data_IF_255063470730
#
_entry.id   IF_255063470730
#
_cell.length_a   1.000
_cell.length_b   1.000
_cell.length_c   1.000
_cell.angle_alpha   90.00
_cell.angle_beta   90.00
_cell.angle_gamma   90.00
#
_symmetry.space_group_name_H-M   'P 1'
#
loop_
_entity.id
_entity.type
_entity.pdbx_description
1 polymer ?
#
# COMPACT_ATOMS: atom_id res chain seq x y z
N UNK A 1 -5.92 -17.82 -23.17
CA UNK A 1 -4.21 -17.89 -22.78
C UNK A 1 -4.67 -16.72 -21.18
N UNK A 2 -4.40 -16.88 -20.23
CA UNK A 2 -4.31 -16.40 -18.73
C UNK A 2 -3.39 -14.69 -18.65
N UNK A 3 -3.83 -13.84 -18.29
CA UNK A 3 -3.16 -13.05 -18.31
C UNK A 3 -2.38 -12.71 -16.80
N UNK A 4 -0.52 -12.61 -16.99
CA UNK A 4 0.10 -12.76 -15.71
C UNK A 4 0.13 -11.38 -14.82
N UNK A 5 -0.27 -11.19 -13.78
CA UNK A 5 0.18 -10.23 -12.60
C UNK A 5 0.86 -10.54 -11.94
N UNK A 6 2.39 -9.30 -11.84
CA UNK A 6 3.11 -9.98 -10.89
C UNK A 6 3.37 -8.57 -9.59
N UNK A 7 2.81 -8.68 -8.42
CA UNK A 7 3.07 -7.67 -7.72
C UNK A 7 4.26 -7.50 -7.10
N UNK A 8 5.26 -7.09 -7.11
CA UNK A 8 6.50 -6.85 -6.16
C UNK A 8 6.68 -6.06 -5.19
N UNK A 9 7.39 -6.37 -4.03
CA UNK A 9 7.48 -5.63 -2.61
C UNK A 9 8.74 -5.89 -1.88
N UNK A 10 9.20 -5.01 -1.08
CA UNK A 10 10.21 -5.15 -0.39
C UNK A 10 10.19 -4.42 1.04
N UNK A 11 9.03 -5.06 1.57
CA UNK A 11 9.19 -5.10 3.13
C UNK A 11 9.59 -6.29 4.06
N UNK A 12 8.70 -6.51 5.06
CA UNK A 12 9.05 -7.48 6.38
C UNK A 12 8.67 -8.94 5.70
N UNK A 13 8.67 -9.88 5.85
CA UNK A 13 7.95 -11.22 6.22
C UNK A 13 6.80 -11.22 6.35
N UNK A 14 6.01 -11.51 5.22
CA UNK A 14 4.91 -12.14 5.44
C UNK A 14 4.18 -12.75 3.95
N UNK A 15 2.84 -13.02 4.35
CA UNK A 15 1.67 -13.67 3.41
C UNK A 15 0.50 -13.38 3.71
N UNK A 16 -0.48 -13.67 2.63
CA UNK A 16 -1.96 -13.93 2.52
C UNK A 16 -2.71 -13.80 3.78
N UNK A 17 -2.07 -15.50 4.18
CA UNK A 17 -2.46 -15.80 5.65
C UNK A 17 -2.65 -14.51 6.65
N UNK A 18 -1.55 -13.86 6.64
CA UNK A 18 -1.34 -13.05 7.87
C UNK A 18 -1.98 -11.45 7.71
N UNK A 19 -3.35 -11.63 7.06
CA UNK A 19 -4.60 -10.46 6.86
C UNK A 19 -4.93 -10.01 7.84
N UNK A 20 -5.32 -11.23 8.98
CA UNK A 20 -5.96 -10.51 10.48
C UNK A 20 -5.08 -10.40 11.27
N UNK A 21 -3.83 -10.34 10.89
CA UNK A 21 -2.76 -10.13 11.96
C UNK A 21 -2.51 -8.85 12.27
N UNK A 22 -2.62 -8.49 13.73
CA UNK A 22 -2.57 -6.99 14.22
C UNK A 22 -1.20 -6.40 13.42
N UNK A 23 0.15 -7.12 13.23
CA UNK A 23 1.38 -6.71 12.64
C UNK A 23 0.90 -6.13 11.28
N UNK A 24 0.05 -6.50 10.60
CA UNK A 24 0.20 -6.14 9.27
C UNK A 24 -0.18 -4.65 9.00
N UNK A 25 0.36 -3.83 8.21
CA UNK A 25 -0.33 -2.19 7.73
C UNK A 25 -1.34 -2.40 7.05
N UNK A 26 -1.86 -1.00 6.52
CA UNK A 26 -2.63 -1.07 5.95
C UNK A 26 -2.53 -1.48 4.17
N UNK A 27 -0.82 -0.95 3.82
CA UNK A 27 -0.94 -1.34 2.49
C UNK A 27 -0.42 -2.62 2.31
N UNK A 28 -0.18 -3.27 2.99
CA UNK A 28 0.23 -5.06 3.13
C UNK A 28 -1.29 -5.59 3.08
N UNK A 29 -2.19 -4.98 3.65
CA UNK A 29 -3.29 -5.64 3.72
C UNK A 29 -4.36 -5.28 2.72
N UNK A 30 -3.90 -4.21 2.16
CA UNK A 30 -4.67 -3.70 0.23
C UNK A 30 -4.10 -4.70 -0.57
N UNK A 31 -2.69 -5.16 -0.22
CA UNK A 31 -1.58 -6.45 -1.09
C UNK A 31 -2.79 -7.17 -1.20
N UNK A 32 -2.58 -7.45 -0.02
CA UNK A 32 -3.60 -9.45 0.24
C UNK A 32 -4.62 -9.12 -0.56
N UNK A 33 -5.52 -8.59 0.24
CA UNK A 33 -7.01 -8.36 -0.25
C UNK A 33 -7.23 -8.08 -1.93
N UNK A 34 -6.52 -7.02 -2.45
CA UNK A 34 -6.54 -7.17 -4.08
C UNK A 34 -5.73 -8.07 -4.84
N UNK A 35 -4.94 -8.76 -4.85
CA UNK A 35 -4.58 -9.84 -4.99
C UNK A 35 -5.53 -11.38 -4.88
N UNK A 36 -6.32 -11.44 -3.69
CA UNK A 36 -7.09 -12.45 -3.63
C UNK A 36 -8.64 -11.84 -5.00
N UNK A 37 -8.80 -10.43 -4.45
CA UNK A 37 -9.94 -10.28 -5.46
C UNK A 37 -9.79 -10.52 -7.11
N UNK A 38 -8.54 -10.05 -7.08
CA UNK A 38 -7.93 -10.06 -8.87
C UNK A 38 -7.74 -11.86 -9.24
N UNK A 39 -7.99 -12.01 -8.55
CA UNK A 39 -7.57 -13.99 -8.79
C UNK A 39 -9.26 -14.44 -8.65
N UNK A 40 -10.37 -13.97 -8.24
CA UNK A 40 -11.83 -14.18 -8.37
C UNK A 40 -11.56 -14.51 -10.13
N UNK A 41 -11.34 -13.44 -11.16
CA UNK A 41 -11.45 -13.11 -12.47
C UNK A 41 -10.30 -14.81 -12.84
N UNK A 42 -11.34 -15.00 -13.97
CA UNK A 42 -10.82 -16.48 -14.78
C UNK A 42 -9.76 -15.75 -15.63
N UNK A 43 -9.65 -14.95 -16.02
CA UNK A 43 -8.69 -14.41 -16.85
C UNK A 43 -7.20 -13.59 -16.17
N UNK A 44 -7.44 -14.04 -14.87
CA UNK A 44 -5.41 -13.51 -14.74
C UNK A 44 -5.41 -14.83 -13.42
N UNK A 45 -3.61 -15.09 -13.26
CA UNK A 45 -3.08 -15.30 -12.58
C UNK A 45 -2.12 -14.48 -11.93
N UNK A 46 -2.07 -14.58 -10.94
CA UNK A 46 -1.53 -13.27 -9.90
C UNK A 46 -0.13 -14.54 -8.40
N UNK A 47 0.42 -13.17 -9.04
CA UNK A 47 1.91 -13.87 -8.10
C UNK A 47 2.20 -12.56 -7.39
N UNK A 48 2.31 -12.57 -5.97
CA UNK A 48 3.02 -11.73 -5.61
C UNK A 48 4.27 -12.52 -5.26
N UNK A 49 5.53 -11.78 -4.99
CA UNK A 49 6.73 -11.46 -4.55
C UNK A 49 7.51 -10.64 -3.71
N UNK A 50 7.66 -11.05 -2.60
CA UNK A 50 8.04 -10.12 -1.44
C UNK A 50 9.14 -11.25 -0.40
N UNK A 51 9.58 -10.59 0.38
CA UNK A 51 10.27 -11.09 1.75
C UNK A 51 9.89 -12.37 2.37
N UNK A 52 9.12 -13.15 2.06
CA UNK A 52 8.14 -14.09 2.72
C UNK A 52 9.18 -15.07 2.90
N UNK A 53 9.30 -15.84 3.97
CA UNK A 53 9.79 -16.75 4.41
C UNK A 53 9.13 -18.38 4.25
N UNK A 54 8.09 -18.03 3.93
CA UNK A 54 7.25 -18.95 4.17
C UNK A 54 6.18 -18.79 2.81
N UNK A 55 6.74 -19.83 1.23
CA UNK A 55 5.69 -19.35 0.18
C UNK A 55 4.54 -20.39 0.33
N UNK A 56 3.64 -19.94 -0.02
CA UNK A 56 1.62 -20.29 0.07
C UNK A 56 1.33 -20.06 -1.42
N UNK A 57 0.64 -20.93 -1.56
CA UNK A 57 -0.48 -20.77 -2.84
C UNK A 57 -1.36 -21.34 -2.64
N UNK A 58 -2.56 -20.49 -2.98
CA UNK A 58 -3.73 -21.11 -3.28
C UNK A 58 -4.28 -20.80 -4.85
N UNK A 59 -5.26 -22.03 -5.43
CA UNK A 59 -5.50 -22.27 -7.19
C UNK A 59 -4.52 -21.19 -7.85
N UNK A 60 -4.81 -20.31 -8.03
CA UNK A 60 -4.07 -18.83 -8.92
C UNK A 60 -3.43 -17.96 -8.51
N UNK A 61 -3.31 -17.88 -7.05
CA UNK A 61 -2.33 -16.57 -6.37
C UNK A 61 -1.23 -17.56 -5.57
N UNK A 62 -0.45 -17.10 -5.76
CA UNK A 62 1.22 -17.42 -5.71
C UNK A 62 1.95 -16.72 -4.94
N UNK A 63 2.53 -16.84 -3.70
CA UNK A 63 2.69 -15.94 -2.96
C UNK A 63 4.22 -16.29 -2.09
N UNK A 64 5.45 -16.28 -2.89
CA UNK A 64 6.82 -16.05 -2.90
C UNK A 64 7.58 -15.66 -2.57
N UNK A 65 9.03 -15.88 -2.24
CA UNK A 65 10.09 -15.25 -1.84
C UNK A 65 10.87 -14.30 -3.61
N UNK A 66 10.96 -13.14 -2.94
CA UNK A 66 11.21 -11.93 -4.38
C UNK A 66 12.23 -12.70 -5.06
N UNK A 67 13.28 -13.57 -4.46
CA UNK A 67 14.71 -14.17 -4.86
C UNK A 67 14.04 -14.98 -6.20
N UNK A 68 13.21 -15.62 -6.12
CA UNK A 68 12.78 -16.54 -6.84
C UNK A 68 11.39 -15.95 -8.38
N UNK A 69 11.94 -13.95 -8.52
CA UNK A 69 11.26 -14.16 -9.22
C UNK A 69 11.58 -14.08 -10.59
N UNK A 70 12.70 -14.83 -10.92
CA UNK A 70 13.48 -15.05 -11.87
C UNK A 70 12.98 -16.40 -12.89
N UNK A 71 12.62 -17.19 -11.47
CA UNK A 71 12.33 -19.10 -12.35
C UNK A 71 11.20 -18.71 -13.11
N UNK A 72 10.02 -17.53 -12.66
CA UNK A 72 8.73 -17.42 -13.24
C UNK A 72 9.34 -16.67 -15.13
N UNK A 73 7.94 -17.12 -15.58
CA UNK A 73 8.01 -16.30 -17.13
C UNK A 73 7.86 -15.07 -16.76
N UNK A 74 7.98 -13.83 -17.47
CA UNK A 74 8.00 -12.80 -17.69
C UNK A 74 6.21 -12.37 -17.56
N UNK A 75 5.61 -11.54 -16.60
CA UNK A 75 4.63 -11.11 -16.58
C UNK A 75 3.80 -10.02 -17.79
N UNK A 76 2.69 -10.40 -18.00
CA UNK A 76 1.90 -9.17 -18.67
C UNK A 76 1.45 -7.95 -18.06
N UNK A 77 1.76 -7.72 -16.78
CA UNK A 77 1.73 -6.80 -15.55
C UNK A 77 2.59 -7.06 -14.30
N UNK A 78 3.39 -6.02 -14.41
CA UNK A 78 4.70 -5.81 -13.32
C UNK A 78 4.21 -4.42 -11.86
N UNK A 79 3.79 -4.82 -10.92
CA UNK A 79 3.49 -4.05 -10.50
C UNK A 79 4.35 -3.83 -9.30
N UNK A 80 4.72 -2.59 -8.79
CA UNK A 80 6.43 -2.51 -7.87
C UNK A 80 5.33 -1.53 -6.81
N UNK A 81 5.47 -2.18 -5.69
CA UNK A 81 5.34 -1.24 -4.48
C UNK A 81 6.03 -0.15 -3.82
N UNK A 82 5.97 1.02 -3.94
CA UNK A 82 6.55 2.24 -3.64
C UNK A 82 7.85 2.33 -4.08
N UNK A 83 8.53 0.93 -4.82
CA UNK A 83 10.18 1.30 -5.28
C UNK A 83 10.03 0.95 -6.57
N UNK A 84 10.73 1.81 -7.24
CA UNK A 84 10.86 1.59 -8.53
C UNK A 84 12.17 0.50 -8.71
N UNK A 85 12.82 0.49 -8.08
CA UNK A 85 14.25 -0.39 -7.99
C UNK A 85 13.46 -2.18 -8.42
N UNK A 86 12.25 -2.24 -7.62
CA UNK A 86 11.92 -3.69 -8.27
C UNK A 86 11.56 -3.99 -9.66
N UNK A 87 11.50 -2.77 -9.96
CA UNK A 87 10.83 -2.97 -11.71
C UNK A 87 11.73 -3.61 -12.78
N UNK A 88 13.06 -3.58 -12.08
CA UNK A 88 14.54 -4.37 -12.79
C UNK A 88 14.65 -5.26 -12.95
N UNK A 89 13.87 -6.50 -12.18
CA UNK A 89 14.07 -7.51 -11.20
C UNK A 89 13.71 -8.63 -12.56
N UNK A 90 12.49 -7.97 -13.13
CA UNK A 90 11.89 -8.45 -14.80
C UNK A 90 11.19 -7.91 -15.49
N UNK A 91 11.26 -8.67 -16.84
CA UNK A 91 10.95 -7.70 -18.02
C UNK A 91 9.13 -8.08 -17.73
N UNK A 92 8.22 -6.79 -18.08
CA UNK A 92 6.71 -6.73 -18.35
C UNK A 92 6.37 -6.55 -19.65
N UNK A 93 5.16 -6.56 -20.00
CA UNK A 93 4.37 -5.58 -21.20
C UNK A 93 4.12 -4.24 -20.71
N UNK A 94 3.51 -4.60 -19.55
CA UNK A 94 2.83 -3.03 -19.04
C UNK A 94 3.61 -2.84 -17.23
N UNK A 95 4.41 -1.90 -16.97
CA UNK A 95 4.72 -1.78 -15.63
C UNK A 95 4.28 -0.65 -15.12
N UNK A 96 4.34 -1.02 -13.57
CA UNK A 96 2.97 -0.01 -12.61
C UNK A 96 4.42 0.44 -11.35
N UNK A 97 3.83 1.64 -10.67
CA UNK A 97 4.75 1.45 -9.45
C UNK A 97 3.33 2.21 -8.84
N UNK A 98 2.90 1.52 -7.72
CA UNK A 98 1.73 1.65 -7.04
C UNK A 98 2.49 2.36 -5.56
N UNK A 99 2.18 3.63 -5.93
CA UNK A 99 2.78 4.73 -4.38
C UNK A 99 1.52 4.89 -3.54
N UNK A 100 2.00 4.42 -2.31
CA UNK A 100 1.27 4.59 -0.80
C UNK A 100 1.58 5.80 -0.30
N UNK A 101 2.52 6.57 -1.06
CA UNK A 101 3.16 7.91 -0.20
C UNK A 101 3.71 9.01 -0.98
N UNK A 102 3.53 10.44 -1.25
CA UNK A 102 3.85 11.24 -1.90
C UNK A 102 5.17 10.78 -2.41
N UNK A 103 5.61 11.00 -3.79
CA UNK A 103 6.97 10.63 -4.29
C UNK A 103 7.24 12.00 -4.72
N UNK A 104 8.12 12.38 -3.72
CA UNK A 104 9.33 13.78 -3.97
C UNK A 104 10.55 13.24 -4.93
N UNK A 105 10.82 14.10 -5.83
CA UNK A 105 12.28 14.29 -6.32
C UNK A 105 12.92 13.63 -5.53
N UNK A 106 13.27 14.20 -3.91
CA UNK A 106 14.48 13.86 -3.37
C UNK A 106 14.95 12.89 -3.22
N UNK A 107 13.08 11.99 -2.63
CA UNK A 107 13.27 10.81 -2.22
C UNK A 107 13.60 9.69 -3.48
N UNK A 108 13.22 10.05 -4.63
CA UNK A 108 13.69 9.57 -5.49
C UNK A 108 15.97 9.28 -6.17
N UNK A 109 15.74 10.52 -5.67
CA UNK A 109 17.42 10.44 -5.88
C UNK A 109 17.80 10.31 -4.58
N UNK A 110 17.36 10.04 -3.45
CA UNK A 110 18.21 9.63 -2.46
C UNK A 110 17.87 7.59 -2.71
N UNK A 111 16.88 7.60 -2.60
CA UNK A 111 16.54 5.91 -3.03
C UNK A 111 17.46 5.20 -4.46
N UNK A 112 17.66 6.10 -5.57
CA UNK A 112 18.09 5.72 -6.18
C UNK A 112 17.53 4.86 -7.35
N UNK A 113 16.02 5.67 -7.17
CA UNK A 113 14.71 5.51 -8.15
C UNK A 113 14.79 5.89 -9.31
N UNK A 114 15.24 6.61 -9.91
CA UNK A 114 15.28 7.69 -10.94
C UNK A 114 15.72 7.41 -12.08
N UNK A 115 17.09 6.40 -12.64
CA UNK A 115 16.71 5.57 -13.45
C UNK A 115 16.32 4.60 -13.79
N UNK A 116 15.83 3.81 -12.75
CA UNK A 116 14.99 2.29 -12.86
C UNK A 116 13.60 3.11 -13.30
N UNK A 117 13.26 3.72 -12.95
CA UNK A 117 11.77 4.40 -13.21
C UNK A 117 12.02 5.23 -14.79
N UNK A 118 12.82 6.14 -15.15
CA UNK A 118 13.12 6.35 -16.22
C UNK A 118 13.34 5.30 -17.47
N UNK A 119 14.16 4.29 -16.57
CA UNK A 119 14.20 3.01 -17.98
C UNK A 119 12.64 2.55 -17.85
N UNK A 120 11.75 2.06 -16.90
CA UNK A 120 10.77 1.52 -16.98
C UNK A 120 9.82 2.02 -17.33
N UNK A 121 9.31 3.33 -17.38
CA UNK A 121 8.39 4.41 -17.27
C UNK A 121 7.15 3.98 -17.09
N UNK A 122 6.99 3.62 -16.01
CA UNK A 122 5.85 2.66 -15.52
C UNK A 122 4.85 4.37 -15.26
N UNK A 123 3.41 3.27 -15.19
CA UNK A 123 2.40 3.90 -15.31
C UNK A 123 2.00 4.02 -13.80
N UNK A 124 2.33 5.21 -13.05
CA UNK A 124 2.50 5.15 -11.37
C UNK A 124 0.66 5.53 -11.03
N UNK A 125 0.42 4.47 -9.74
CA UNK A 125 -1.12 4.67 -9.27
C UNK A 125 -0.76 5.16 -7.91
N UNK A 126 -1.86 6.22 -7.96
CA UNK A 126 -1.69 6.91 -6.74
C UNK A 126 -3.07 7.08 -5.96
N UNK A 127 -2.99 7.29 -4.93
CA UNK A 127 -3.78 6.68 -3.83
C UNK A 127 -4.77 7.99 -3.49
N UNK A 128 -5.09 8.89 -4.71
CA UNK A 128 -6.41 9.93 -4.44
C UNK A 128 -5.74 10.96 -4.92
N UNK A 129 -6.37 12.45 -4.65
CA UNK A 129 -6.23 13.47 -5.16
C UNK A 129 -4.90 14.28 -4.23
N UNK A 130 -5.13 14.13 -3.54
CA UNK A 130 -3.59 15.07 -2.39
C UNK A 130 -1.99 14.41 -3.25
N UNK A 131 -2.31 13.20 -3.35
CA UNK A 131 -1.03 12.26 -3.83
C UNK A 131 -0.86 12.78 -5.44
N UNK A 132 -1.76 12.83 -6.15
CA UNK A 132 -1.87 13.39 -7.43
C UNK A 132 -1.50 14.56 -7.79
N UNK A 133 -1.87 15.59 -7.06
CA UNK A 133 -1.26 16.87 -6.97
C UNK A 133 -0.20 17.39 -6.14
N UNK A 134 0.07 16.60 -5.46
CA UNK A 134 1.73 16.67 -4.98
C UNK A 134 2.48 15.70 -5.53
N UNK A 135 2.25 15.41 -6.72
CA UNK A 135 3.22 14.82 -7.34
C UNK A 135 4.44 15.45 -8.30
N UNK A 136 5.95 14.75 -8.26
CA UNK A 136 6.92 15.68 -8.56
C UNK A 136 6.55 15.47 -10.25
N UNK A 137 7.89 16.30 -10.53
CA UNK A 137 7.33 16.53 -12.44
C UNK A 137 7.71 15.61 -13.55
N UNK A 138 9.16 14.08 -12.11
CA UNK A 138 8.92 13.34 -13.12
C UNK A 138 8.13 12.55 -13.42
N UNK A 139 7.21 12.10 -12.05
CA UNK A 139 6.05 11.54 -11.83
C UNK A 139 4.91 12.11 -12.88
N UNK A 140 5.06 12.97 -12.40
CA UNK A 140 3.78 13.80 -13.28
C UNK A 140 4.02 13.86 -15.17
N UNK A 141 5.12 13.64 -15.51
CA UNK A 141 5.40 13.38 -17.08
C UNK A 141 5.15 11.81 -17.44
N UNK A 142 5.55 11.02 -16.65
CA UNK A 142 5.20 9.38 -16.76
C UNK A 142 4.19 9.06 -16.23
N UNK A 143 3.59 9.74 -14.77
CA UNK A 143 2.18 9.51 -14.18
C UNK A 143 1.21 9.32 -14.49
N UNK A 144 0.24 8.50 -14.55
CA UNK A 144 -1.48 8.38 -14.59
C UNK A 144 -1.71 8.37 -13.62
N UNK A 145 -2.84 8.90 -13.01
CA UNK A 145 -3.59 8.35 -11.70
C UNK A 145 -4.86 7.54 -12.49
N UNK A 146 -4.42 5.84 -11.52
CA UNK A 146 -5.40 5.09 -11.99
C UNK A 146 -6.70 5.14 -11.15
N UNK A 147 -6.31 5.11 -9.78
CA UNK A 147 -6.88 4.78 -8.84
C UNK A 147 -7.43 5.88 -7.54
N UNK A 148 -8.36 5.67 -6.89
CA UNK A 148 -9.28 5.93 -5.79
C UNK A 148 -9.45 4.83 -4.65
N UNK A 149 -7.99 4.03 -4.49
CA UNK A 149 -8.32 2.91 -3.35
C UNK A 149 -8.73 3.85 -1.72
N UNK A 150 -10.24 3.72 -1.55
CA UNK A 150 -10.41 3.52 0.33
C UNK A 150 -9.73 2.30 0.64
N UNK A 151 -9.12 2.11 1.52
CA UNK A 151 -8.64 1.30 2.20
C UNK A 151 -9.53 -0.12 2.77
N UNK A 152 -11.18 0.39 3.47
CA UNK A 152 -11.67 -0.45 3.78
C UNK A 152 -13.26 0.29 3.47
N UNK A 153 -13.58 -0.18 2.72
CA UNK A 153 -15.38 0.17 2.19
C UNK A 153 -16.45 -0.54 3.44
N UNK A 154 -16.33 -1.35 3.70
CA UNK A 154 -17.24 -1.80 4.83
C UNK A 154 -17.52 -0.70 6.01
N UNK A 155 -15.95 -0.51 6.63
CA UNK A 155 -15.94 0.37 7.75
C UNK A 155 -16.70 2.24 7.36
N UNK A 156 -16.45 2.65 6.00
CA UNK A 156 -16.68 3.55 5.87
C UNK A 156 -18.36 3.33 5.63
N UNK A 157 -18.84 2.40 5.15
CA UNK A 157 -20.32 2.94 5.19
C UNK A 157 -21.01 2.00 5.81
N UNK A 158 -20.23 1.84 7.27
CA UNK A 158 -21.19 1.24 8.63
C UNK A 158 -21.59 2.70 9.07
N UNK A 159 -23.20 2.58 9.30
CA UNK A 159 -23.94 3.87 9.56
C UNK A 159 -23.62 4.01 11.18
N UNK A 160 -22.92 5.19 11.12
CA UNK A 160 -22.88 6.00 12.40
C UNK A 160 -24.25 6.19 13.28
N UNK A 161 -24.26 5.73 14.16
CA UNK A 161 -25.57 6.44 15.09
C UNK A 161 -24.83 7.66 15.85
N UNK A 162 -25.64 8.86 15.41
CA UNK A 162 -25.20 10.09 15.80
C UNK A 162 -25.73 10.58 17.11
N UNK A 163 -26.86 9.54 17.70
CA UNK A 163 -27.01 9.74 18.63
C UNK A 163 -26.29 9.12 19.97
N UNK A 164 -25.50 8.63 19.42
CA UNK A 164 -24.07 7.80 20.13
C UNK A 164 -22.99 8.80 20.70
N UNK A 165 -23.46 9.13 21.97
CA UNK A 165 -22.06 10.47 21.85
C UNK A 165 -20.99 9.25 22.23
N UNK A 166 -19.83 9.47 21.62
CA UNK A 166 -18.54 9.34 21.26
C UNK A 166 -17.72 8.83 22.60
N UNK A 167 -17.79 7.75 22.84
CA UNK A 167 -16.18 7.88 24.43
C UNK A 167 -15.30 9.02 24.70
N UNK A 168 -14.98 9.35 25.55
CA UNK A 168 -13.84 10.11 25.41
C UNK A 168 -12.50 9.87 25.24
N UNK A 169 -12.09 8.86 24.18
CA UNK A 169 -11.22 8.08 23.75
C UNK A 169 -10.64 8.53 22.79
N UNK A 170 -8.96 8.84 22.64
CA UNK A 170 -8.25 9.23 21.70
C UNK A 170 -7.98 7.57 20.83
N UNK A 171 -8.19 7.63 19.92
CA UNK A 171 -7.52 6.08 18.51
C UNK A 171 -6.20 6.93 18.10
N UNK A 172 -5.19 5.97 18.73
CA UNK A 172 -4.02 6.34 17.39
C UNK A 172 -4.19 4.95 16.77
N UNK A 173 -4.20 5.87 15.71
CA UNK A 173 -4.58 4.54 14.58
C UNK A 173 -3.11 4.47 13.73
N UNK A 174 -2.00 4.24 13.72
CA UNK A 174 -0.86 4.14 13.79
C UNK A 174 0.05 3.72 14.01
N UNK A 175 1.29 3.19 13.72
CA UNK A 175 2.69 2.72 14.18
C UNK A 175 2.83 3.50 15.54
N UNK A 176 3.45 2.82 16.33
CA UNK A 176 3.91 3.66 17.83
C UNK A 176 5.03 4.85 17.55
N UNK A 177 6.34 4.24 16.40
CA UNK A 177 7.21 4.90 16.01
C UNK A 177 6.81 6.15 15.33
N UNK A 178 5.38 6.59 15.18
CA UNK A 178 4.98 7.61 14.59
C UNK A 178 4.11 8.69 15.54
N UNK A 179 5.32 9.10 16.50
CA UNK A 179 4.94 10.04 17.53
C UNK A 179 3.87 9.91 18.73
N UNK A 180 3.82 8.51 19.07
CA UNK A 180 2.83 8.23 20.13
C UNK A 180 3.69 8.52 21.11
N UNK A 181 4.73 8.80 21.68
CA UNK A 181 4.95 9.38 22.72
C UNK A 181 4.71 10.89 22.92
N UNK A 182 5.04 11.84 21.80
CA UNK A 182 4.56 12.98 21.95
C UNK A 182 2.96 12.90 21.83
N UNK A 183 2.15 12.31 21.58
CA UNK A 183 0.67 12.33 22.18
C UNK A 183 0.64 11.97 23.69
N UNK A 184 1.45 10.29 23.88
CA UNK A 184 1.25 10.95 25.44
C UNK A 184 2.04 12.07 26.85
N UNK A 185 3.02 12.21 25.78
CA UNK A 185 3.37 13.96 26.83
C UNK A 185 2.69 14.97 26.77
N UNK A 186 1.95 15.24 25.93
CA UNK A 186 0.99 15.93 25.50
C UNK A 186 -0.44 15.83 25.95
N UNK A 187 -0.29 14.42 26.45
CA UNK A 187 -2.21 13.65 26.83
C UNK A 187 -2.56 14.80 28.10
N UNK A 188 -1.55 15.01 29.09
CA UNK A 188 -2.34 15.82 29.99
C UNK A 188 -3.11 17.22 29.67
N UNK A 189 -2.22 18.30 28.97
CA UNK A 189 -2.68 19.39 28.63
C UNK A 189 -4.17 19.29 27.45
N UNK A 190 -4.27 17.94 26.75
CA UNK A 190 -5.02 17.31 25.78
C UNK A 190 -6.67 17.26 26.54
N UNK A 191 -6.73 16.71 27.69
CA UNK A 191 -7.55 16.06 28.78
C UNK A 191 -7.93 17.68 29.69
N UNK A 192 -7.30 18.16 29.64
CA UNK A 192 -7.49 19.67 30.49
C UNK A 192 -7.86 20.66 29.57
N UNK A 193 -7.58 20.44 28.40
CA UNK A 193 -8.80 21.19 27.52
C UNK A 193 -10.40 20.73 26.78
N UNK A 194 -9.76 19.28 26.78
CA UNK A 194 -11.34 18.81 26.43
C UNK A 194 -12.32 18.89 27.93
N UNK A 195 -11.60 18.71 28.85
CA UNK A 195 -12.81 18.77 30.04
C UNK A 195 -12.64 19.97 30.02
N UNK A 196 -13.06 21.44 29.81
CA UNK A 196 -13.79 22.61 29.60
C UNK A 196 -14.50 22.71 28.28
N UNK A 197 -14.63 21.58 27.87
CA UNK A 197 -15.73 21.32 26.58
C UNK A 197 -16.53 20.87 26.77
N UNK A 198 -16.50 20.08 27.89
CA UNK A 198 -17.94 19.26 27.91
C UNK A 198 -19.08 19.99 28.67
N UNK A 199 -19.04 21.31 28.50
CA UNK A 199 -19.69 22.47 29.17
C UNK A 199 -20.45 23.24 28.34
N UNK A 200 -20.86 22.89 26.76
CA UNK A 200 -21.35 23.61 26.07
C UNK A 200 -21.54 22.77 24.78
N UNK A 201 -21.57 21.18 24.91
CA UNK A 201 -22.81 20.67 24.31
C UNK A 201 -23.86 19.88 24.97
#
# INVERSE_FOLDING_TARGET
MKKKIFFIENSFDYNFLHLNSPFIGGSEKTLINISKELCKFDEFEVKVFNNTSKPVADDRLVWTNISNISQFSNPDFLISMSDANLLLLTNAKKNYLWSHSVQSFEKFYRKKQLLPFLKRKPIVILEGDYHFKKRNFVTSFFGKRILKLAPDYEFINTPVNENVIPDQNVIFNTRSDRNLELIIKCWPEIKKKNSKRQAIY
#
